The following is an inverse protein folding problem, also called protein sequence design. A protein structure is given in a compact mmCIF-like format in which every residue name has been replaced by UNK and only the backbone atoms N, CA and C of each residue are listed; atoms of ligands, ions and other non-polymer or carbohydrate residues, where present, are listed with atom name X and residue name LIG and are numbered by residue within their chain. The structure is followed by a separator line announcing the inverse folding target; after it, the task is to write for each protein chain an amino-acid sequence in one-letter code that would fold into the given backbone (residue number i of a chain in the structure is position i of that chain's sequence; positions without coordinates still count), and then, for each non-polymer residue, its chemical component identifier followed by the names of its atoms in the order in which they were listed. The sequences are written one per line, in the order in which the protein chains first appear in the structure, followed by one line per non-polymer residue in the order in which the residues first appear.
data_IF_259781620627
#
_entry.id   IF_259781620627
#
_cell.length_a   1.000
_cell.length_b   1.000
_cell.length_c   1.000
_cell.angle_alpha   90.00
_cell.angle_beta   90.00
_cell.angle_gamma   90.00
#
_symmetry.space_group_name_H-M   'P 1'
#
loop_
_entity.id
_entity.type
_entity.pdbx_description
1 polymer ?
#
# COMPACT_ATOMS: atom_id res chain seq x y z
N UNK A 1 3.69 -6.31 -25.71
CA UNK A 1 4.59 -5.13 -24.59
C UNK A 1 4.75 -3.93 -25.59
N UNK A 2 4.64 -2.59 -24.71
CA UNK A 2 4.92 -1.53 -25.02
C UNK A 2 6.30 -1.13 -24.58
N UNK A 3 6.95 -0.47 -25.51
CA UNK A 3 8.14 0.26 -25.38
C UNK A 3 8.09 1.53 -24.26
N UNK A 4 8.38 2.18 -23.40
CA UNK A 4 9.16 3.06 -22.57
C UNK A 4 10.14 3.46 -22.53
N UNK A 5 10.38 4.90 -23.59
CA UNK A 5 12.21 5.56 -23.20
C UNK A 5 12.06 6.54 -22.13
N UNK A 6 12.97 6.55 -21.32
CA UNK A 6 12.94 7.46 -20.40
C UNK A 6 14.56 8.05 -20.14
N UNK A 7 14.96 9.06 -20.54
CA UNK A 7 16.15 9.80 -19.11
C UNK A 7 16.12 9.83 -17.98
N UNK A 8 17.20 9.38 -17.32
CA UNK A 8 17.36 9.02 -16.03
C UNK A 8 19.05 9.60 -15.41
N UNK A 9 19.03 10.57 -14.41
CA UNK A 9 20.22 10.32 -13.96
C UNK A 9 21.15 9.47 -13.78
N UNK A 10 22.21 9.12 -14.17
CA UNK A 10 23.84 8.45 -13.65
C UNK A 10 23.75 7.40 -12.55
N UNK A 11 23.44 8.91 -11.58
CA UNK A 11 23.29 8.28 -10.11
C UNK A 11 21.90 7.20 -10.36
N UNK A 12 21.02 7.70 -10.79
CA UNK A 12 19.98 6.59 -10.29
C UNK A 12 19.71 5.06 -11.41
N UNK A 13 20.57 5.15 -12.47
CA UNK A 13 21.17 4.35 -13.16
C UNK A 13 21.89 3.16 -13.06
N UNK A 14 23.01 3.61 -12.06
CA UNK A 14 23.88 3.03 -10.78
C UNK A 14 22.93 2.34 -9.75
N UNK A 15 22.15 2.85 -9.21
CA UNK A 15 21.30 2.43 -8.50
C UNK A 15 20.60 1.31 -8.70
N UNK A 16 20.02 1.41 -9.77
CA UNK A 16 18.94 0.41 -10.60
C UNK A 16 19.57 -0.68 -10.74
N UNK A 17 21.12 -0.50 -11.22
CA UNK A 17 21.40 -1.74 -11.42
C UNK A 17 21.90 -2.46 -9.99
N UNK A 18 22.49 -1.92 -9.22
CA UNK A 18 23.35 -2.56 -7.97
C UNK A 18 21.87 -2.85 -7.29
N UNK A 19 20.43 -2.62 -7.18
CA UNK A 19 19.18 -3.12 -6.93
C UNK A 19 19.08 -4.47 -7.84
N UNK A 20 19.25 -4.08 -9.07
CA UNK A 20 18.53 -5.17 -9.73
C UNK A 20 19.37 -6.82 -9.65
N UNK A 21 20.73 -6.27 -9.58
CA UNK A 21 21.86 -7.30 -9.27
C UNK A 21 21.32 -8.26 -7.85
N UNK A 22 21.27 -7.14 -6.90
CA UNK A 22 21.11 -7.49 -5.62
C UNK A 22 19.73 -9.25 -5.52
N UNK A 23 18.94 -8.76 -6.16
CA UNK A 23 17.33 -9.20 -6.34
C UNK A 23 17.20 -10.10 -7.41
N UNK A 24 18.52 -10.08 -8.39
CA UNK A 24 18.86 -11.63 -9.44
C UNK A 24 17.81 -11.72 -10.05
N UNK A 25 17.08 -9.97 -10.69
CA UNK A 25 16.62 -9.89 -11.76
C UNK A 25 16.76 -8.75 -13.01
N UNK A 26 16.34 -9.47 -13.97
CA UNK A 26 16.65 -8.20 -14.87
C UNK A 26 15.93 -6.23 -14.60
N UNK A 27 16.86 -5.43 -15.12
CA UNK A 27 16.44 -4.28 -15.09
C UNK A 27 15.12 -4.01 -15.58
N UNK A 28 14.60 -4.45 -16.46
CA UNK A 28 13.33 -4.30 -17.21
C UNK A 28 12.59 -5.08 -16.60
N UNK A 29 12.69 -5.96 -15.83
CA UNK A 29 11.82 -6.60 -14.61
C UNK A 29 11.57 -5.93 -13.58
N UNK A 30 12.35 -5.01 -12.79
CA UNK A 30 12.84 -4.61 -11.90
C UNK A 30 11.71 -2.92 -11.95
N UNK A 31 12.06 -2.82 -13.01
CA UNK A 31 11.04 -1.32 -13.68
C UNK A 31 9.85 -1.75 -14.01
N UNK A 32 9.74 -2.98 -14.17
CA UNK A 32 8.24 -2.82 -14.28
C UNK A 32 7.69 -3.52 -13.06
N UNK A 33 7.99 -4.05 -12.10
CA UNK A 33 7.73 -4.20 -10.77
C UNK A 33 7.05 -3.30 -10.06
N UNK A 34 8.46 -2.09 -10.21
CA UNK A 34 8.66 -0.46 -9.31
C UNK A 34 7.03 0.05 -10.17
N UNK A 35 6.84 -0.01 -11.58
CA UNK A 35 6.09 0.94 -12.04
C UNK A 35 4.35 0.20 -11.53
N UNK A 36 4.53 -0.86 -11.74
CA UNK A 36 3.32 -2.04 -10.90
C UNK A 36 2.84 -1.29 -9.29
N UNK A 37 4.12 -1.49 -8.56
CA UNK A 37 3.63 -1.14 -7.05
C UNK A 37 3.32 0.49 -6.85
N UNK A 38 4.35 1.24 -7.58
CA UNK A 38 3.73 2.79 -7.68
C UNK A 38 2.17 3.16 -7.96
N UNK A 39 1.80 2.15 -9.34
CA UNK A 39 0.50 2.27 -10.13
C UNK A 39 -0.70 1.93 -8.77
N UNK A 40 -0.27 0.56 -8.06
CA UNK A 40 -0.96 0.45 -7.14
C UNK A 40 -1.65 0.94 -5.89
N UNK A 41 0.00 1.51 -5.23
CA UNK A 41 -0.42 2.40 -4.30
C UNK A 41 -0.96 3.54 -4.63
N UNK A 42 -0.84 4.10 -6.05
CA UNK A 42 -1.56 5.42 -6.09
C UNK A 42 -2.88 5.20 -6.43
N UNK A 43 -3.12 3.77 -6.80
CA UNK A 43 -4.74 3.78 -7.21
C UNK A 43 -5.48 3.37 -6.09
N UNK A 44 -4.66 2.86 -5.02
CA UNK A 44 -5.32 2.23 -3.72
C UNK A 44 -5.76 3.44 -2.90
N UNK A 45 -4.85 4.52 -2.99
CA UNK A 45 -5.19 5.98 -2.53
C UNK A 45 -6.40 6.56 -2.76
N UNK A 46 -6.46 6.47 -4.18
CA UNK A 46 -7.33 7.39 -4.49
C UNK A 46 -8.69 6.90 -4.32
N UNK A 47 -8.85 5.59 -4.37
CA UNK A 47 -9.87 4.62 -3.90
C UNK A 47 -10.08 4.94 -2.77
N UNK A 48 -9.45 4.53 -1.55
CA UNK A 48 -9.47 4.87 -0.13
C UNK A 48 -10.21 6.54 -0.07
N UNK A 49 -9.34 7.22 -0.68
CA UNK A 49 -10.03 8.78 -0.38
C UNK A 49 -11.44 8.67 -1.05
N UNK A 50 -11.71 8.86 -2.24
CA UNK A 50 -13.06 8.36 -2.66
C UNK A 50 -14.18 7.49 -1.71
N UNK A 51 -13.84 6.49 -1.30
CA UNK A 51 -14.45 5.61 -0.62
C UNK A 51 -14.99 6.47 0.90
N UNK A 52 -13.77 7.02 1.38
CA UNK A 52 -14.32 7.64 2.64
C UNK A 52 -14.80 9.11 2.61
N UNK A 53 -15.00 9.90 1.30
CA UNK A 53 -16.50 10.40 1.31
C UNK A 53 -17.30 9.83 0.90
N UNK A 54 -17.74 8.74 1.26
CA UNK A 54 -19.49 7.54 1.08
C UNK A 54 -19.03 7.61 2.56
N UNK A 55 -18.27 7.78 3.21
CA UNK A 55 -18.32 7.36 5.02
C UNK A 55 -19.27 8.45 5.88
N UNK A 56 -19.92 8.51 6.94
CA UNK A 56 -20.52 9.24 7.59
C UNK A 56 -20.22 8.76 9.27
N UNK A 57 -19.33 9.81 9.72
CA UNK A 57 -18.98 9.64 11.00
C UNK A 57 -20.54 9.47 12.02
N UNK A 58 -21.38 10.10 12.09
CA UNK A 58 -22.39 9.58 12.69
C UNK A 58 -23.20 8.54 12.41
N UNK A 59 -23.19 7.77 11.53
CA UNK A 59 -23.42 6.36 10.73
C UNK A 59 -22.32 5.76 11.68
N UNK A 60 -21.35 5.70 11.31
CA UNK A 60 -20.18 5.04 12.77
C UNK A 60 -20.36 4.83 13.62
N UNK A 61 -20.41 5.72 14.53
CA UNK A 61 -20.78 6.14 16.09
C UNK A 61 -21.87 5.46 16.27
N UNK A 62 -22.74 5.68 15.27
CA UNK A 62 -24.27 5.11 16.02
C UNK A 62 -24.42 3.20 16.05
N UNK A 63 -23.74 3.02 14.90
CA UNK A 63 -23.24 1.61 15.60
C UNK A 63 -22.48 0.97 15.87
N UNK A 64 -21.65 1.72 16.42
CA UNK A 64 -20.14 1.64 17.71
C UNK A 64 -21.32 1.35 19.06
N UNK A 65 -22.02 2.18 19.14
CA UNK A 65 -23.04 2.84 20.29
C UNK A 65 -23.78 1.37 20.63
N UNK A 66 -24.21 0.03 19.50
CA UNK A 66 -24.90 -0.99 19.57
C UNK A 66 -23.71 -2.21 20.39
N UNK A 67 -22.76 -1.45 20.35
CA UNK A 67 -21.78 -2.59 20.78
C UNK A 67 -21.54 -2.65 22.37
N UNK A 68 -21.95 -3.63 23.56
CA UNK A 68 -22.15 -3.40 24.68
C UNK A 68 -21.17 -2.41 25.43
N UNK A 69 -20.80 -2.19 26.11
CA UNK A 69 -19.67 -2.07 26.96
C UNK A 69 -19.36 -2.67 28.48
N UNK A 70 -18.53 -3.81 27.39
CA UNK A 70 -18.46 -5.27 28.59
C UNK A 70 -16.61 -5.70 28.69
N UNK A 71 -16.04 -6.24 29.74
CA UNK A 71 -15.15 -6.61 29.55
C UNK A 71 -15.10 -7.61 28.22
N UNK A 72 -13.77 -7.79 27.37
CA UNK A 72 -13.62 -8.03 26.02
C UNK A 72 -13.66 -10.22 27.27
N UNK A 73 -13.99 -11.04 26.39
CA UNK A 73 -13.82 -12.47 26.40
C UNK A 73 -12.45 -12.73 26.90
N UNK A 74 -11.96 -13.76 27.94
CA UNK A 74 -10.72 -14.11 28.08
C UNK A 74 -9.51 -14.51 26.61
N UNK A 75 -10.28 -15.08 25.59
CA UNK A 75 -9.23 -15.37 24.26
C UNK A 75 -9.82 -14.03 23.48
N UNK A 76 -10.48 -12.86 23.54
CA UNK A 76 -10.16 -11.89 22.60
C UNK A 76 -9.63 -10.23 23.59
N UNK A 77 -8.81 -10.96 24.73
CA UNK A 77 -7.80 -10.16 25.84
C UNK A 77 -6.37 -9.60 24.51
N UNK A 78 -6.07 -8.52 25.06
CA UNK A 78 -5.10 -8.32 23.77
C UNK A 78 -3.73 -8.86 24.79
N UNK A 79 -2.70 -9.39 24.55
CA UNK A 79 -1.84 -10.42 25.01
C UNK A 79 -1.27 -8.92 25.99
N UNK A 80 -1.12 -9.65 27.65
CA UNK A 80 0.02 -8.83 28.55
C UNK A 80 1.17 -9.16 28.00
N UNK A 81 2.20 -8.01 27.37
CA UNK A 81 3.61 -8.23 27.47
C UNK A 81 4.38 -8.35 28.69
#
# INVERSE_FOLDING_TARGET
MSIIQVQIPDSLHKSLYDLADRDGISIDQFISTAIAEKLSALMTENYLKERAKRGSRLKYEAILAKVPDVEPEPYDTIPTV
#
